data_IF_054739454698
#
_entry.id   IF_054739454698
#
_cell.length_a   1.000
_cell.length_b   1.000
_cell.length_c   1.000
_cell.angle_alpha   90.00
_cell.angle_beta   90.00
_cell.angle_gamma   90.00
#
_symmetry.space_group_name_H-M   'P 1'
#
loop_
_entity.id
_entity.type
_entity.pdbx_description
1 polymer ?
#
# COMPACT_ATOMS: atom_id res chain seq x y z
N UNK A 1 13.68 61.93 -25.71
CA UNK A 1 14.78 62.04 -26.83
C UNK A 1 15.80 61.47 -26.20
N UNK A 2 16.71 60.61 -26.77
CA UNK A 2 17.96 60.13 -26.70
C UNK A 2 18.22 58.87 -25.79
N UNK A 3 18.82 57.63 -26.03
CA UNK A 3 18.83 57.01 -27.35
C UNK A 3 18.99 55.62 -27.14
N UNK A 4 18.64 54.97 -27.66
CA UNK A 4 18.58 53.07 -27.94
C UNK A 4 20.32 52.69 -28.48
N UNK A 5 20.61 51.83 -27.22
CA UNK A 5 21.88 51.54 -27.96
C UNK A 5 22.06 49.96 -27.24
N UNK A 6 21.33 49.00 -28.22
CA UNK A 6 21.19 47.48 -28.54
C UNK A 6 23.22 47.10 -28.07
N UNK A 7 22.98 46.47 -27.27
CA UNK A 7 24.40 45.53 -27.36
C UNK A 7 23.62 43.74 -26.96
N UNK A 8 23.44 43.17 -28.05
CA UNK A 8 23.21 41.54 -28.43
C UNK A 8 24.74 41.07 -28.10
N UNK A 9 24.77 40.33 -26.76
CA UNK A 9 25.55 39.67 -26.51
C UNK A 9 25.05 37.93 -26.97
N UNK A 10 25.65 37.31 -28.28
CA UNK A 10 25.22 36.06 -28.41
C UNK A 10 26.33 35.38 -27.66
N UNK A 11 26.07 33.76 -27.99
CA UNK A 11 26.74 32.91 -27.51
C UNK A 11 27.50 32.97 -25.87
N UNK A 12 27.33 31.22 -25.55
CA UNK A 12 27.05 29.96 -25.95
C UNK A 12 26.23 29.22 -25.55
N UNK A 13 25.91 28.57 -26.15
CA UNK A 13 24.85 26.89 -25.19
C UNK A 13 26.28 26.31 -25.77
N UNK A 14 26.31 25.86 -24.33
CA UNK A 14 27.41 24.33 -23.79
C UNK A 14 26.05 23.38 -23.13
N UNK A 15 25.84 22.28 -24.71
CA UNK A 15 25.11 21.16 -25.06
C UNK A 15 26.24 20.53 -23.99
N UNK A 16 26.23 19.95 -23.10
CA UNK A 16 27.09 18.66 -22.86
C UNK A 16 26.13 17.35 -22.92
N UNK A 17 26.56 16.82 -24.04
CA UNK A 17 25.74 15.54 -24.53
C UNK A 17 26.48 14.47 -23.76
N UNK A 18 26.58 13.66 -22.60
CA UNK A 18 26.94 12.39 -22.38
C UNK A 18 26.26 11.50 -22.58
N UNK A 19 27.39 10.34 -23.27
CA UNK A 19 26.78 9.41 -24.12
C UNK A 19 25.77 8.30 -23.35
N UNK A 20 25.33 7.66 -24.08
CA UNK A 20 24.25 6.49 -23.81
C UNK A 20 25.40 5.55 -24.59
N UNK A 21 25.67 4.25 -23.77
CA UNK A 21 26.18 3.14 -24.06
C UNK A 21 25.41 1.70 -24.32
N UNK A 22 25.45 0.73 -25.10
CA UNK A 22 24.98 -0.38 -25.44
C UNK A 22 24.57 -1.35 -24.39
N UNK A 23 23.10 -2.07 -24.68
CA UNK A 23 23.36 -3.31 -23.80
C UNK A 23 23.66 -4.44 -24.75
N UNK A 24 24.04 -5.33 -24.30
CA UNK A 24 24.75 -6.57 -24.54
C UNK A 24 24.07 -7.41 -24.43
N UNK A 25 23.26 -8.55 -25.26
CA UNK A 25 22.44 -9.57 -25.43
C UNK A 25 23.55 -11.02 -25.54
N UNK A 26 22.62 -12.07 -25.06
CA UNK A 26 22.85 -13.28 -25.57
C UNK A 26 23.89 -13.83 -24.92
N UNK A 27 23.16 -15.49 -24.79
CA UNK A 27 22.06 -16.38 -24.60
C UNK A 27 21.74 -17.43 -24.12
N UNK A 28 21.05 -18.31 -24.12
CA UNK A 28 20.33 -19.28 -24.07
C UNK A 28 20.62 -21.02 -23.71
N UNK A 29 20.67 -22.02 -22.99
CA UNK A 29 20.93 -23.38 -22.51
C UNK A 29 20.33 -24.06 -21.69
N UNK A 30 19.34 -24.91 -21.14
CA UNK A 30 18.98 -25.94 -21.96
C UNK A 30 19.12 -27.12 -20.97
N UNK A 31 18.65 -27.66 -20.49
CA UNK A 31 18.95 -29.97 -20.58
C UNK A 31 19.30 -30.25 -19.10
N UNK A 32 18.18 -31.00 -18.39
CA UNK A 32 18.55 -32.01 -17.34
C UNK A 32 16.83 -32.77 -17.12
N UNK A 33 16.40 -33.33 -17.92
CA UNK A 33 15.70 -34.47 -18.21
C UNK A 33 16.29 -35.42 -17.61
N UNK A 34 15.32 -36.50 -16.97
CA UNK A 34 15.66 -37.91 -16.91
C UNK A 34 16.18 -38.57 -15.08
N UNK A 35 15.71 -39.25 -14.61
CA UNK A 35 14.91 -40.48 -14.97
C UNK A 35 14.68 -41.28 -13.41
N UNK A 36 13.60 -41.76 -13.36
CA UNK A 36 13.13 -43.16 -13.24
C UNK A 36 13.29 -44.14 -12.41
N UNK A 37 12.37 -44.63 -11.74
CA UNK A 37 11.89 -46.34 -11.00
C UNK A 37 12.55 -46.04 -9.19
N UNK A 38 11.40 -45.98 -8.19
CA UNK A 38 10.53 -47.86 -8.16
C UNK A 38 11.22 -48.79 -7.06
N UNK A 39 10.52 -48.90 -6.23
CA UNK A 39 10.66 -50.18 -6.15
C UNK A 39 9.49 -50.33 -5.19
N UNK A 40 8.29 -51.23 -5.48
CA UNK A 40 7.36 -51.68 -4.36
C UNK A 40 7.95 -53.07 -3.86
N UNK A 41 7.61 -53.80 -2.88
CA UNK A 41 7.67 -54.92 -2.38
C UNK A 41 7.34 -54.91 -0.88
N UNK A 42 6.52 -54.99 -0.44
CA UNK A 42 6.24 -55.89 0.60
C UNK A 42 6.20 -56.92 1.64
N UNK A 43 5.74 -56.94 2.69
CA UNK A 43 5.36 -58.12 3.29
C UNK A 43 4.69 -57.54 4.47
N UNK A 44 3.96 -58.45 5.51
CA UNK A 44 2.56 -58.95 5.99
C UNK A 44 2.50 -58.92 7.15
N UNK A 45 0.84 -59.44 7.64
CA UNK A 45 0.47 -60.21 8.87
C UNK A 45 0.06 -59.09 9.99
N UNK A 46 -1.26 -59.29 10.18
CA UNK A 46 -2.13 -60.21 10.10
C UNK A 46 -3.34 -59.89 10.69
N UNK A 47 -4.53 -59.97 10.25
CA UNK A 47 -5.59 -59.84 10.72
C UNK A 47 -6.47 -61.07 11.34
N UNK A 48 -6.71 -60.52 12.91
CA UNK A 48 -7.76 -61.17 13.64
C UNK A 48 -9.37 -61.27 13.05
N UNK A 49 -10.12 -62.45 13.15
CA UNK A 49 -11.35 -63.09 12.79
C UNK A 49 -12.78 -61.55 12.92
N UNK A 50 -13.66 -61.62 11.77
CA UNK A 50 -14.28 -60.88 11.57
C UNK A 50 -15.47 -61.34 12.76
N UNK A 51 -16.67 -60.09 13.77
CA UNK A 51 -17.63 -60.40 14.15
C UNK A 51 -18.64 -59.76 13.63
N UNK A 52 -20.25 -60.62 13.80
CA UNK A 52 -21.35 -59.76 13.03
C UNK A 52 -21.67 -58.73 13.52
N UNK A 53 -21.76 -57.43 13.43
CA UNK A 53 -22.45 -56.13 13.78
C UNK A 53 -23.60 -56.14 12.97
N UNK A 54 -24.66 -55.85 13.93
CA UNK A 54 -26.18 -55.80 14.19
C UNK A 54 -26.33 -54.66 13.10
N UNK A 55 -27.28 -54.53 11.85
CA UNK A 55 -27.45 -53.15 11.63
C UNK A 55 -28.54 -52.49 12.63
N UNK A 56 -28.19 -51.35 13.09
CA UNK A 56 -28.46 -50.10 13.63
C UNK A 56 -28.85 -48.94 12.37
N UNK A 57 -30.07 -49.07 12.42
CA UNK A 57 -30.58 -48.09 11.39
C UNK A 57 -30.57 -46.28 12.13
N UNK A 58 -29.40 -45.76 11.68
CA UNK A 58 -29.29 -44.64 12.29
C UNK A 58 -29.92 -43.72 11.09
N UNK A 59 -30.70 -43.56 11.74
CA UNK A 59 -31.24 -42.40 10.85
C UNK A 59 -30.98 -40.63 10.86
N UNK A 60 -30.04 -40.33 9.98
CA UNK A 60 -29.27 -39.24 9.87
C UNK A 60 -30.86 -38.11 9.75
N UNK A 61 -31.20 -37.71 11.09
CA UNK A 61 -31.19 -36.20 10.96
C UNK A 61 -30.54 -35.22 10.39
N UNK A 62 -30.62 -34.73 9.52
CA UNK A 62 -30.10 -33.60 8.48
C UNK A 62 -30.64 -32.73 9.17
N UNK A 63 -29.26 -32.36 10.23
CA UNK A 63 -29.22 -30.85 11.11
C UNK A 63 -28.54 -30.00 9.83
N UNK A 64 -29.56 -29.21 9.19
CA UNK A 64 -28.98 -28.51 8.34
C UNK A 64 -28.09 -27.19 9.52
N UNK A 65 -27.05 -27.28 8.75
CA UNK A 65 -25.53 -26.64 9.39
C UNK A 65 -25.75 -25.41 8.78
N UNK A 66 -26.71 -24.65 8.87
CA UNK A 66 -26.92 -22.97 8.61
C UNK A 66 -24.74 -22.32 8.12
N UNK A 67 -24.87 -22.17 7.13
CA UNK A 67 -23.42 -21.23 6.72
C UNK A 67 -23.51 -19.98 8.01
N UNK A 68 -22.21 -19.66 8.52
CA UNK A 68 -22.17 -18.83 9.75
C UNK A 68 -21.92 -18.06 8.75
N UNK A 69 -22.73 -16.64 9.18
CA UNK A 69 -22.24 -15.16 8.15
C UNK A 69 -20.69 -15.11 8.27
N UNK A 70 -19.87 -15.08 6.95
CA UNK A 70 -18.56 -14.71 7.21
C UNK A 70 -18.62 -13.60 7.35
N UNK A 71 -18.76 -12.87 8.50
CA UNK A 71 -18.40 -11.71 8.97
C UNK A 71 -17.43 -10.71 8.55
N UNK A 72 -17.44 -10.24 7.48
CA UNK A 72 -15.98 -9.53 6.79
C UNK A 72 -15.47 -8.29 8.62
N UNK A 73 -14.36 -9.04 9.44
CA UNK A 73 -13.99 -7.93 10.22
C UNK A 73 -13.01 -7.43 9.48
N UNK A 74 -14.11 -5.84 9.29
CA UNK A 74 -13.07 -4.70 8.57
C UNK A 74 -12.11 -4.47 10.30
N UNK A 75 -10.50 -4.40 10.06
CA UNK A 75 -10.06 -3.45 11.06
C UNK A 75 -11.29 -2.09 12.21
N UNK A 76 -11.44 -2.32 12.70
CA UNK A 76 -12.19 -0.78 13.59
C UNK A 76 -11.16 0.32 13.23
N UNK A 77 -11.97 1.57 12.80
CA UNK A 77 -11.58 2.50 12.87
C UNK A 77 -10.55 3.72 13.21
N UNK A 78 -9.13 3.89 13.33
CA UNK A 78 -8.88 4.82 14.13
C UNK A 78 -9.59 6.61 14.31
N UNK A 79 -10.31 6.49 15.67
CA UNK A 79 -10.96 7.98 16.06
C UNK A 79 -10.01 9.95 16.60
N UNK A 80 -10.56 10.09 16.34
CA UNK A 80 -9.69 11.72 17.26
C UNK A 80 -8.85 12.31 16.78
N UNK A 81 -8.44 11.77 15.41
CA UNK A 81 -7.57 12.08 14.25
C UNK A 81 -8.16 13.68 13.87
N UNK A 82 -7.33 14.48 13.49
CA UNK A 82 -7.54 15.74 12.58
C UNK A 82 -6.91 15.50 11.38
N UNK A 83 -7.19 16.14 10.09
CA UNK A 83 -6.26 16.28 8.58
C UNK A 83 -6.40 17.31 8.74
N UNK A 84 -4.95 17.76 8.18
CA UNK A 84 -4.65 18.87 7.31
C UNK A 84 -4.51 18.49 5.59
N UNK A 85 -3.44 19.75 5.09
CA UNK A 85 -2.94 18.89 3.80
C UNK A 85 -1.56 19.80 3.29
N UNK A 86 -1.12 19.10 2.78
CA UNK A 86 0.52 19.77 2.16
C UNK A 86 0.80 19.51 1.10
N UNK A 87 1.89 20.25 0.16
CA UNK A 87 2.01 19.82 -0.94
C UNK A 87 4.02 19.33 -0.81
N UNK A 88 4.02 18.06 -1.90
CA UNK A 88 5.24 17.79 -1.72
C UNK A 88 6.21 18.93 -2.60
N UNK A 89 5.36 19.53 -3.47
CA UNK A 89 5.94 20.78 -4.41
C UNK A 89 7.31 19.88 -5.02
N UNK A 90 7.45 18.91 -6.00
CA UNK A 90 7.73 17.72 -6.35
C UNK A 90 9.32 17.48 -5.66
N UNK A 91 9.70 17.54 -4.31
CA UNK A 91 10.22 16.55 -3.44
C UNK A 91 9.65 15.73 -3.04
N UNK A 92 10.97 14.76 -2.67
CA UNK A 92 10.33 13.10 -2.48
C UNK A 92 9.81 13.16 -0.49
N UNK A 93 9.07 12.42 -0.73
CA UNK A 93 8.49 12.29 0.65
C UNK A 93 9.34 11.49 1.36
N UNK A 94 9.52 10.99 2.80
CA UNK A 94 9.97 10.03 3.88
C UNK A 94 9.61 8.70 2.88
N UNK A 95 9.17 8.46 2.04
CA UNK A 95 9.05 7.53 1.63
C UNK A 95 9.98 6.80 0.23
N UNK A 96 10.55 7.85 0.06
CA UNK A 96 11.54 8.11 -0.97
C UNK A 96 11.24 8.53 -2.35
N UNK A 97 10.14 8.65 -2.79
CA UNK A 97 9.09 9.22 -3.84
C UNK A 97 8.58 10.62 -3.69
N UNK A 98 8.93 10.77 -4.77
CA UNK A 98 8.00 12.62 -5.08
C UNK A 98 6.86 12.13 -6.01
N UNK A 99 5.90 12.32 -5.68
CA UNK A 99 4.36 12.74 -6.31
C UNK A 99 4.01 14.32 -6.97
N UNK A 100 3.01 14.25 -7.46
CA UNK A 100 2.38 15.48 -7.84
C UNK A 100 1.55 16.10 -6.39
N UNK A 101 1.12 17.00 -6.73
CA UNK A 101 -0.02 17.25 -5.21
C UNK A 101 -1.08 17.42 -5.35
N UNK A 102 -1.11 16.72 -6.76
CA UNK A 102 -2.64 16.19 -6.87
C UNK A 102 -2.74 14.82 -6.71
N UNK A 103 -1.84 14.09 -6.19
CA UNK A 103 -1.99 12.76 -5.68
C UNK A 103 -2.87 12.17 -4.61
N UNK A 104 -2.95 11.02 -4.63
CA UNK A 104 -3.73 10.97 -3.54
C UNK A 104 -2.74 10.19 -2.11
N UNK A 105 -2.26 11.01 -1.51
CA UNK A 105 -1.49 10.33 -0.51
C UNK A 105 -1.33 10.83 0.95
N UNK A 106 -1.03 10.25 1.91
CA UNK A 106 -1.11 10.56 3.20
C UNK A 106 0.71 10.82 3.59
N UNK A 107 0.55 11.34 4.44
CA UNK A 107 1.90 11.66 5.47
C UNK A 107 1.02 11.09 7.12
N UNK A 108 1.83 9.95 7.43
CA UNK A 108 1.33 9.40 9.07
C UNK A 108 2.12 9.97 10.09
N UNK A 109 1.90 10.66 11.36
CA UNK A 109 2.33 11.25 12.16
C UNK A 109 3.53 10.12 12.42
N UNK A 110 4.94 10.83 13.14
CA UNK A 110 6.12 9.89 13.14
C UNK A 110 5.66 8.95 13.85
N UNK A 111 4.93 9.00 15.49
CA UNK A 111 4.51 7.74 16.34
C UNK A 111 3.79 6.50 15.63
N UNK A 112 3.55 6.84 14.43
CA UNK A 112 2.84 5.43 13.46
C UNK A 112 4.22 5.22 12.09
N UNK A 113 4.45 6.03 11.78
CA UNK A 113 5.73 5.86 10.55
C UNK A 113 7.02 5.62 11.31
N UNK A 114 7.30 5.93 12.31
CA UNK A 114 8.56 5.50 12.65
C UNK A 114 9.63 6.63 12.89
N UNK A 115 10.70 6.39 13.39
CA UNK A 115 11.62 7.27 13.75
C UNK A 115 12.82 7.46 13.08
N UNK A 116 12.87 6.50 12.49
CA UNK A 116 14.22 6.09 11.40
C UNK A 116 13.85 6.37 10.04
N UNK A 117 14.27 7.93 9.91
CA UNK A 117 14.67 7.83 8.39
C UNK A 117 15.47 7.31 7.52
N UNK A 118 16.27 6.63 8.24
CA UNK A 118 17.69 6.46 7.29
C UNK A 118 17.19 4.77 6.62
N UNK A 119 16.26 4.46 6.98
CA UNK A 119 15.45 3.02 6.34
C UNK A 119 13.61 3.27 6.04
N UNK A 120 13.18 3.19 4.42
CA UNK A 120 12.15 2.79 4.45
C UNK A 120 10.88 2.43 4.98
N UNK A 121 10.31 3.62 5.71
CA UNK A 121 8.99 2.93 6.71
C UNK A 121 8.19 1.70 6.22
N UNK A 122 7.92 0.81 7.37
CA UNK A 122 7.02 0.03 6.79
C UNK A 122 5.53 -0.09 6.67
N UNK A 123 5.34 1.41 7.17
CA UNK A 123 3.82 2.19 6.62
C UNK A 123 4.11 2.69 5.17
N UNK A 124 5.34 2.77 4.49
CA UNK A 124 4.97 2.88 2.91
C UNK A 124 4.67 1.99 1.89
N UNK A 125 3.59 2.73 1.52
CA UNK A 125 2.93 1.91 0.11
C UNK A 125 1.96 1.40 0.89
N UNK A 126 1.39 1.46 2.33
CA UNK A 126 0.30 1.09 2.57
C UNK A 126 -1.52 1.66 2.13
N UNK A 127 -2.53 1.31 1.90
CA UNK A 127 -3.57 2.41 1.89
C UNK A 127 -4.06 1.95 3.18
N UNK A 128 -4.68 3.53 3.59
CA UNK A 128 -5.75 3.98 4.22
C UNK A 128 -6.77 4.66 3.89
N UNK A 129 -8.36 4.12 4.47
CA UNK A 129 -9.65 4.87 3.52
C UNK A 129 -9.74 5.87 5.30
N UNK A 130 -9.44 7.14 4.47
CA UNK A 130 -9.57 8.53 5.26
C UNK A 130 -11.52 8.85 5.33
N UNK A 131 -11.96 9.25 6.49
CA UNK A 131 -13.58 9.77 6.21
C UNK A 131 -13.31 11.06 7.03
N UNK A 132 -13.72 11.96 6.62
CA UNK A 132 -14.38 13.24 7.41
C UNK A 132 -15.42 13.33 7.82
N UNK A 133 -15.17 13.52 9.41
CA UNK A 133 -16.60 13.00 10.79
C UNK A 133 -17.60 14.58 10.14
N UNK A 134 -17.53 15.13 9.68
CA UNK A 134 -17.87 16.59 9.75
C UNK A 134 -19.33 16.39 8.52
N UNK A 135 -18.91 15.52 7.65
CA UNK A 135 -19.89 15.19 6.26
C UNK A 135 -19.94 14.14 5.55
N UNK A 136 -19.24 12.77 6.43
CA UNK A 136 -19.06 11.87 5.63
C UNK A 136 -18.54 11.28 4.55
N UNK A 137 -17.85 12.18 3.90
CA UNK A 137 -17.05 12.08 2.60
C UNK A 137 -16.03 11.03 2.93
N UNK A 138 -15.72 10.34 2.20
CA UNK A 138 -14.24 9.71 2.17
C UNK A 138 -13.08 9.67 0.95
N UNK A 139 -12.15 9.32 1.08
CA UNK A 139 -10.71 9.29 -0.25
C UNK A 139 -10.25 8.47 0.83
N UNK A 140 -9.50 7.54 -0.01
CA UNK A 140 -8.47 5.89 -0.03
C UNK A 140 -6.99 6.80 -0.48
N UNK A 141 -6.16 6.93 0.10
CA UNK A 141 -4.99 7.31 -0.19
C UNK A 141 -3.44 6.15 0.62
N UNK A 142 -2.94 6.76 -0.24
CA UNK A 142 -1.55 5.94 0.13
C UNK A 142 -0.10 6.62 0.81
N UNK A 143 0.24 6.08 1.64
CA UNK A 143 0.78 6.12 3.16
C UNK A 143 2.48 7.15 1.94
N UNK A 144 2.71 7.46 2.05
CA UNK A 144 3.92 8.45 0.74
C UNK A 144 5.35 9.26 1.91
N UNK A 145 4.53 9.67 2.82
CA UNK A 145 5.19 10.29 3.88
C UNK A 145 4.76 10.69 5.12
N UNK A 146 6.07 11.20 5.96
CA UNK A 146 5.91 11.25 7.63
C UNK A 146 5.52 13.09 8.31
N UNK A 147 4.53 12.77 9.10
CA UNK A 147 4.29 14.22 9.64
C UNK A 147 4.58 14.61 10.86
N UNK A 148 5.94 14.81 11.66
CA UNK A 148 6.49 15.18 12.61
C UNK A 148 5.41 16.11 12.81
N UNK A 149 4.63 17.27 12.52
CA UNK A 149 4.39 18.13 13.29
C UNK A 149 2.47 17.81 13.50
N UNK A 150 2.34 16.66 12.85
CA UNK A 150 0.85 16.19 13.27
C UNK A 150 0.02 16.35 14.78
N UNK A 151 -0.83 16.58 14.88
CA UNK A 151 -1.62 17.05 16.02
C UNK A 151 -1.34 16.26 17.05
N UNK A 152 -1.67 15.01 16.92
CA UNK A 152 -1.73 13.51 17.61
C UNK A 152 -1.32 12.56 16.69
N UNK A 153 -1.18 10.81 17.58
CA UNK A 153 -0.94 10.13 17.08
C UNK A 153 -2.10 9.23 15.66
N UNK A 154 -3.11 9.85 16.14
CA UNK A 154 -3.96 9.75 14.84
C UNK A 154 -4.31 10.84 13.77
N UNK A 155 -3.97 11.97 13.77
CA UNK A 155 -3.94 13.02 12.76
C UNK A 155 -3.20 12.99 11.58
N UNK A 156 -3.46 13.11 10.91
CA UNK A 156 -2.82 13.02 9.18
C UNK A 156 -2.74 14.20 8.26
N UNK A 157 -1.70 14.44 7.60
CA UNK A 157 -1.21 15.41 6.77
C UNK A 157 -1.48 14.64 5.37
N UNK A 158 -2.43 15.23 4.82
CA UNK A 158 -2.93 14.86 3.36
C UNK A 158 -2.10 15.69 2.11
N UNK A 159 -1.99 15.19 1.12
CA UNK A 159 -1.93 15.85 -0.56
C UNK A 159 -3.08 16.87 -0.76
N UNK A 160 -2.51 17.90 -1.16
CA UNK A 160 -3.63 19.00 -1.73
C UNK A 160 -4.91 17.85 -2.02
N UNK A 161 -4.42 17.31 -3.36
CA UNK A 161 -5.29 16.48 -3.52
C UNK A 161 -6.11 15.46 -3.07
N UNK A 162 -5.90 14.88 -2.05
CA UNK A 162 -6.43 13.73 -1.45
C UNK A 162 -7.46 14.51 0.15
N UNK A 163 -6.72 15.61 0.01
CA UNK A 163 -7.65 16.55 1.06
C UNK A 163 -8.84 17.35 0.48
N UNK A 164 -9.21 17.73 -0.96
CA UNK A 164 -9.79 18.61 -2.17
C UNK A 164 -11.04 17.19 -2.43
N UNK A 165 -10.80 15.98 -1.99
CA UNK A 165 -11.84 15.02 -2.04
C UNK A 165 -12.82 14.86 -1.09
N UNK A 166 -12.24 16.04 0.00
CA UNK A 166 -13.48 15.08 1.86
C UNK A 166 -13.14 16.55 2.82
N UNK A 167 -12.74 18.05 1.63
CA UNK A 167 -13.18 19.01 2.52
C UNK A 167 -12.68 20.15 1.45
N UNK A 168 -12.99 21.55 1.77
CA UNK A 168 -12.24 22.28 1.02
C UNK A 168 -10.74 23.11 1.68
N UNK A 169 -9.90 23.31 1.08
CA UNK A 169 -8.62 23.92 2.02
C UNK A 169 -8.92 24.94 2.91
N UNK A 170 -10.12 25.68 2.34
CA UNK A 170 -10.30 26.58 3.44
C UNK A 170 -11.17 26.54 5.06
N UNK A 171 -11.25 24.91 5.38
CA UNK A 171 -11.34 24.31 6.28
C UNK A 171 -10.35 24.41 7.05
N UNK A 172 -8.93 23.80 6.33
CA UNK A 172 -7.60 24.52 7.27
C UNK A 172 -7.17 22.93 7.65
N UNK A 173 -8.18 22.64 8.92
CA UNK A 173 -8.03 21.13 9.64
C UNK A 173 -9.40 20.62 9.85
N UNK A 174 -9.49 19.10 9.63
CA UNK A 174 -10.95 18.80 9.69
C UNK A 174 -10.94 17.40 10.57
N UNK A 175 -11.87 17.50 11.60
CA UNK A 175 -11.97 16.20 12.22
C UNK A 175 -12.09 14.92 11.44
N UNK A 176 -11.73 13.70 11.48
CA UNK A 176 -11.37 12.20 10.84
C UNK A 176 -11.27 11.18 11.14
N UNK A 177 -11.91 9.97 11.16
CA UNK A 177 -11.51 8.52 11.42
C UNK A 177 -11.28 8.13 9.88
N UNK A 178 -9.84 6.95 10.46
CA UNK A 178 -9.02 6.26 9.24
C UNK A 178 -8.99 4.70 9.50
N UNK A 179 -8.69 4.11 8.66
CA UNK A 179 -8.57 3.06 9.17
C UNK A 179 -7.52 2.03 7.64
N UNK A 180 -7.23 0.97 7.99
CA UNK A 180 -6.22 0.22 7.04
C UNK A 180 -6.51 -0.48 6.20
N UNK A 181 -6.92 -0.97 4.76
CA UNK A 181 -7.39 -1.60 4.06
C UNK A 181 -6.25 -2.62 3.92
#
# INVERSE_FOLDING_TARGET
MRTVLSFITLLALSVSAILASPAHHSPSKTHGARSLQNNAKRLSEGLPPLAPRRLFSAQAHHLRRDPAPSGVVTPAPFTGGFATFYFQNGNAGACGQSNPDSSLIAALPETRFGYDYSKISPECGKRIKVTNTNNGRSVTVTVADSCPTCVNANSLDLSQGAFDQIASEADGMIPITWAYL
#
